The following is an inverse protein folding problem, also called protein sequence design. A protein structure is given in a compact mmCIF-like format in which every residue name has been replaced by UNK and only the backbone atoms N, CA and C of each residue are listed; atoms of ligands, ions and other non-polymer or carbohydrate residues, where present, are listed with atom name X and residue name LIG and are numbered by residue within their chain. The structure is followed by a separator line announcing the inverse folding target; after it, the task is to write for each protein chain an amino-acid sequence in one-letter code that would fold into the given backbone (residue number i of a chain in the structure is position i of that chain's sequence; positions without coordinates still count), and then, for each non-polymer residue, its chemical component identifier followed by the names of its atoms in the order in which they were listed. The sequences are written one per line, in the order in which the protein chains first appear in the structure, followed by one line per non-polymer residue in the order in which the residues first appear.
data_IF_017432454305
#
_entry.id   IF_017432454305
#
_cell.length_a   1.000
_cell.length_b   1.000
_cell.length_c   1.000
_cell.angle_alpha   90.00
_cell.angle_beta   90.00
_cell.angle_gamma   90.00
#
_symmetry.space_group_name_H-M   'P 1'
#
loop_
_entity.id
_entity.type
_entity.pdbx_description
1 polymer ?
#
# COMPACT_ATOMS: atom_id res chain seq x y z
N UNK A 1 -10.64 -10.30 27.34
CA UNK A 1 -11.27 -10.49 25.86
C UNK A 1 -11.63 -8.71 25.72
N UNK A 2 -11.11 -7.80 24.82
CA UNK A 2 -11.79 -6.94 24.74
C UNK A 2 -13.17 -7.15 23.92
N UNK A 3 -14.00 -6.42 24.09
CA UNK A 3 -15.27 -6.45 23.35
C UNK A 3 -14.67 -5.89 22.08
N UNK A 4 -14.76 -6.39 20.51
CA UNK A 4 -14.52 -5.83 19.36
C UNK A 4 -15.33 -4.65 18.79
N UNK A 5 -14.27 -3.54 18.76
CA UNK A 5 -15.11 -2.45 18.37
C UNK A 5 -15.77 -2.57 17.18
N UNK A 6 -16.82 -2.56 16.45
CA UNK A 6 -17.31 -2.83 14.88
C UNK A 6 -17.15 -1.20 14.13
N UNK A 7 -16.24 -1.21 13.82
CA UNK A 7 -15.86 -0.55 12.76
C UNK A 7 -16.47 -0.15 11.42
N UNK A 8 -17.17 0.41 10.81
CA UNK A 8 -17.09 0.39 9.28
C UNK A 8 -16.08 0.52 8.16
N UNK A 9 -16.27 -0.55 6.97
CA UNK A 9 -14.94 -0.18 6.11
C UNK A 9 -13.74 0.99 6.06
N UNK A 10 -14.82 1.99 5.42
CA UNK A 10 -14.46 3.82 5.48
C UNK A 10 -13.89 4.39 7.04
N UNK A 11 -13.44 3.17 7.63
CA UNK A 11 -12.94 4.13 8.86
C UNK A 11 -12.15 3.33 9.69
N UNK A 12 -12.24 2.55 9.14
CA UNK A 12 -10.39 1.62 9.43
C UNK A 12 -9.25 1.89 8.81
N UNK A 13 -8.99 2.67 8.03
CA UNK A 13 -7.81 3.23 7.54
C UNK A 13 -7.36 4.33 8.46
N UNK A 14 -8.53 5.56 8.82
CA UNK A 14 -8.25 6.42 9.88
C UNK A 14 -7.81 5.96 11.23
N UNK A 15 -8.32 5.07 11.14
CA UNK A 15 -8.21 4.10 12.77
C UNK A 15 -6.87 3.36 12.83
N UNK A 16 -6.18 3.04 12.19
CA UNK A 16 -4.93 2.17 11.70
C UNK A 16 -4.36 3.70 11.54
N UNK A 17 -4.36 4.59 10.52
CA UNK A 17 -3.06 5.57 10.85
C UNK A 17 -3.24 6.52 12.10
N UNK A 18 -4.30 6.55 13.09
CA UNK A 18 -4.34 7.19 14.19
C UNK A 18 -3.82 6.52 15.33
N UNK A 19 -4.17 4.61 15.51
CA UNK A 19 -3.19 3.86 15.88
C UNK A 19 -1.68 3.66 15.69
N UNK A 20 -1.64 3.64 14.61
CA UNK A 20 0.08 4.03 13.97
C UNK A 20 0.60 5.22 14.71
N UNK A 21 -0.10 6.17 14.73
CA UNK A 21 0.55 7.60 14.99
C UNK A 21 1.42 7.54 16.59
N UNK A 22 -0.01 7.18 17.30
CA UNK A 22 0.56 7.07 18.41
C UNK A 22 0.97 6.20 19.20
N UNK A 23 1.34 4.50 18.46
CA UNK A 23 2.28 3.92 18.71
C UNK A 23 3.47 4.34 18.12
N UNK A 24 3.79 5.26 17.36
CA UNK A 24 5.21 5.71 16.69
C UNK A 24 5.44 6.82 17.56
N UNK A 25 4.64 7.95 18.00
CA UNK A 25 4.78 8.42 19.41
C UNK A 25 4.59 8.04 20.68
N UNK A 26 4.91 6.61 20.95
CA UNK A 26 4.75 5.91 22.19
C UNK A 26 5.93 6.81 23.17
N UNK A 27 5.62 6.95 24.36
CA UNK A 27 7.31 7.46 25.19
C UNK A 27 8.31 6.08 24.99
N UNK A 28 8.18 5.01 25.31
CA UNK A 28 8.96 3.75 25.03
C UNK A 28 9.98 4.37 23.45
N UNK A 29 10.61 4.55 22.93
CA UNK A 29 11.49 4.37 21.73
C UNK A 29 11.10 3.14 20.91
N UNK A 30 11.57 2.11 21.52
CA UNK A 30 11.20 0.53 21.13
C UNK A 30 10.25 0.74 20.97
N UNK A 31 9.21 0.80 21.28
CA UNK A 31 7.94 0.95 20.67
C UNK A 31 7.31 1.12 19.02
N UNK A 32 8.07 2.82 18.95
CA UNK A 32 8.03 3.20 17.87
C UNK A 32 8.81 3.11 16.39
N UNK A 33 10.10 2.26 17.21
CA UNK A 33 11.08 2.06 16.19
C UNK A 33 10.56 0.65 15.83
N UNK A 34 10.05 -0.63 16.33
CA UNK A 34 9.90 -1.26 15.99
C UNK A 34 7.96 -1.15 15.04
N UNK A 35 7.28 -0.52 15.50
CA UNK A 35 5.77 0.22 14.86
C UNK A 35 6.18 0.38 13.54
N UNK A 36 7.50 1.08 13.31
CA UNK A 36 7.53 2.12 12.00
C UNK A 36 8.32 0.87 10.93
N UNK A 37 9.12 -0.10 11.31
CA UNK A 37 9.76 -1.22 11.08
C UNK A 37 8.66 -2.00 10.49
N UNK A 38 7.22 -2.55 11.33
CA UNK A 38 6.52 -3.51 10.85
C UNK A 38 6.20 -2.62 9.54
N UNK A 39 4.97 -1.19 9.82
CA UNK A 39 4.51 -0.50 8.59
C UNK A 39 5.36 -0.60 7.50
N UNK A 40 6.44 -0.13 7.39
CA UNK A 40 7.25 -0.34 6.34
C UNK A 40 7.92 -1.63 5.49
N UNK A 41 7.38 -2.92 6.48
CA UNK A 41 6.95 -4.54 5.68
C UNK A 41 5.71 -4.26 5.40
N UNK A 42 4.89 -4.06 5.99
CA UNK A 42 3.24 -4.05 5.65
C UNK A 42 3.24 -3.98 3.92
N UNK A 43 3.99 -2.43 3.85
CA UNK A 43 3.64 -1.12 2.44
C UNK A 43 4.38 -1.94 1.63
N UNK A 44 5.75 -2.56 1.57
CA UNK A 44 6.43 -3.36 0.88
C UNK A 44 5.72 -4.62 0.47
N UNK A 45 5.27 -5.16 1.03
CA UNK A 45 4.43 -6.34 1.20
C UNK A 45 2.88 -5.73 -0.05
N UNK A 46 2.07 -5.07 0.49
CA UNK A 46 1.15 -4.57 -0.13
C UNK A 46 1.58 -4.11 -1.31
N UNK A 47 2.79 -3.38 -1.63
CA UNK A 47 3.18 -3.00 -3.15
C UNK A 47 3.58 -4.10 -3.58
N UNK A 48 4.29 -4.68 -3.77
CA UNK A 48 4.74 -6.02 -4.33
C UNK A 48 3.62 -7.29 -4.91
N UNK A 49 2.90 -7.06 -3.83
CA UNK A 49 1.68 -8.33 -3.53
C UNK A 49 1.15 -7.60 -4.23
N UNK A 50 0.20 -6.32 -4.43
CA UNK A 50 -0.40 -5.71 -5.53
C UNK A 50 -0.80 -5.79 -6.77
N UNK A 51 1.16 -4.98 -7.13
CA UNK A 51 1.30 -4.89 -8.31
C UNK A 51 1.86 -6.44 -8.98
N UNK A 52 1.97 -7.51 -8.62
CA UNK A 52 2.11 -8.40 -9.08
C UNK A 52 0.77 -8.94 -9.41
N UNK A 53 -0.41 -8.89 -8.52
CA UNK A 53 -1.56 -9.10 -8.82
C UNK A 53 -1.83 -8.50 -10.08
N UNK A 54 -1.80 -7.34 -10.02
CA UNK A 54 -2.56 -5.87 -11.10
C UNK A 54 -2.27 -6.99 -12.63
N UNK A 55 -0.72 -7.22 -12.48
CA UNK A 55 0.32 -7.73 -13.33
C UNK A 55 -0.35 -9.33 -14.14
N UNK A 56 -1.18 -10.16 -12.93
CA UNK A 56 -1.18 -11.41 -13.34
C UNK A 56 -2.47 -11.07 -14.73
N UNK A 57 -3.48 -10.05 -13.74
CA UNK A 57 -4.88 -10.48 -14.64
C UNK A 57 -4.47 -9.11 -15.48
N UNK A 58 -3.76 -8.49 -16.06
CA UNK A 58 -3.14 -7.83 -17.35
C UNK A 58 -2.94 -9.26 -18.54
N UNK A 59 -2.01 -9.97 -18.25
CA UNK A 59 -1.61 -11.24 -18.31
C UNK A 59 -3.01 -11.98 -18.85
N UNK A 60 -3.75 -11.92 -18.22
CA UNK A 60 -4.81 -12.88 -18.68
C UNK A 60 -6.08 -11.67 -19.27
N UNK A 61 -5.72 -10.49 -19.92
CA UNK A 61 -6.54 -9.72 -20.66
C UNK A 61 -7.82 -9.36 -19.74
N UNK A 62 -7.80 -8.80 -18.34
CA UNK A 62 -8.75 -8.69 -17.46
C UNK A 62 -9.09 -7.05 -17.48
N UNK A 63 -8.47 -6.82 -18.54
CA UNK A 63 -8.60 -5.19 -18.12
C UNK A 63 -9.77 -4.42 -17.86
N UNK A 64 -11.00 -5.05 -18.40
CA UNK A 64 -12.35 -5.12 -17.60
C UNK A 64 -12.71 -5.11 -16.43
N UNK A 65 -12.23 -6.11 -15.66
CA UNK A 65 -11.83 -6.29 -14.21
C UNK A 65 -11.29 -4.85 -13.48
N UNK A 66 -9.89 -4.87 -14.04
CA UNK A 66 -9.17 -3.98 -13.43
C UNK A 66 -9.77 -2.58 -13.76
N UNK A 67 -10.43 -1.95 -14.69
CA UNK A 67 -11.34 -0.94 -14.56
C UNK A 67 -12.70 -0.73 -13.31
N UNK A 68 -13.01 -1.80 -13.15
CA UNK A 68 -14.39 -2.42 -12.33
C UNK A 68 -13.26 -2.00 -10.63
N UNK A 69 -12.35 -2.78 -10.78
CA UNK A 69 -11.98 -2.79 -9.48
C UNK A 69 -11.38 -1.33 -8.98
N UNK A 70 -10.90 -0.34 -10.07
CA UNK A 70 -10.42 1.05 -9.87
C UNK A 70 -11.39 1.62 -9.63
N UNK A 71 -12.88 1.45 -10.04
CA UNK A 71 -14.05 2.31 -9.50
C UNK A 71 -15.13 2.07 -8.32
N UNK A 72 -14.50 0.36 -7.92
CA UNK A 72 -14.52 0.44 -6.48
C UNK A 72 -13.86 0.95 -5.48
N UNK A 73 -14.54 1.67 -4.33
CA UNK A 73 -14.44 2.38 -2.87
C UNK A 73 -13.25 1.96 -2.70
N UNK A 74 -13.18 0.30 -2.19
CA UNK A 74 -12.29 -0.03 -1.41
C UNK A 74 -10.90 -0.77 -2.24
N UNK A 75 -11.42 -0.74 -3.12
CA UNK A 75 -10.02 -1.59 -4.00
C UNK A 75 -9.27 -0.58 -4.23
N UNK A 76 -10.17 0.57 -5.18
CA UNK A 76 -9.85 1.64 -6.07
C UNK A 76 -8.90 2.50 -4.85
N UNK A 77 -9.08 2.68 -3.50
CA UNK A 77 -8.44 3.70 -2.56
C UNK A 77 -7.28 2.41 -2.36
N UNK A 78 -7.32 1.14 -2.48
CA UNK A 78 -6.27 0.29 -2.35
C UNK A 78 -5.30 0.62 -3.07
N UNK A 79 -5.37 0.56 -4.89
CA UNK A 79 -4.50 1.02 -5.69
C UNK A 79 -4.32 2.49 -5.78
N UNK A 80 -5.13 2.90 -5.42
CA UNK A 80 -4.72 4.41 -5.38
C UNK A 80 -3.36 4.45 -4.77
N UNK A 81 -3.42 4.24 -3.19
CA UNK A 81 -2.28 4.39 -2.36
C UNK A 81 -1.21 3.35 -2.95
N UNK A 82 -0.95 2.71 -4.08
CA UNK A 82 -0.08 2.15 -4.56
C UNK A 82 0.06 2.89 -5.94
N UNK A 83 -0.08 3.66 -6.45
CA UNK A 83 -0.12 4.48 -7.51
C UNK A 83 -0.12 3.67 -8.46
N UNK A 84 -1.15 2.48 -8.66
CA UNK A 84 -1.38 1.49 -9.36
C UNK A 84 -3.16 1.85 -10.25
N UNK A 85 -3.80 2.77 -9.95
CA UNK A 85 -4.45 3.21 -11.01
C UNK A 85 -4.39 3.59 -12.26
N UNK A 86 -3.49 4.78 -11.85
CA UNK A 86 -3.66 5.54 -13.30
C UNK A 86 -3.27 4.89 -14.72
N UNK A 87 -2.38 3.42 -14.10
CA UNK A 87 -1.80 2.84 -15.20
C UNK A 87 -2.80 1.66 -16.04
N UNK A 88 -4.22 1.48 -14.91
CA UNK A 88 -5.92 1.15 -15.36
C UNK A 88 -6.83 1.29 -15.90
N UNK A 89 -6.50 3.22 -16.07
CA UNK A 89 -7.27 3.83 -17.16
C UNK A 89 -6.76 4.67 -18.06
N UNK A 90 -7.07 4.57 -18.77
CA UNK A 90 -6.28 5.05 -20.28
C UNK A 90 -7.27 6.91 -20.46
N UNK A 91 -6.37 7.97 -19.74
CA UNK A 91 -7.35 9.09 -19.63
C UNK A 91 -6.24 9.99 -18.91
N UNK A 92 -6.12 9.77 -18.00
CA UNK A 92 -5.25 10.51 -17.25
C UNK A 92 -4.39 11.19 -17.61
N UNK A 93 -4.28 12.77 -17.55
CA UNK A 93 -3.06 14.00 -17.56
C UNK A 93 -1.86 13.50 -17.91
N UNK A 94 -1.18 13.86 -19.05
CA UNK A 94 0.21 13.28 -19.34
C UNK A 94 0.94 13.28 -18.03
N UNK A 95 1.41 11.87 -17.85
CA UNK A 95 2.51 12.05 -16.72
C UNK A 95 3.70 12.28 -17.45
N UNK A 96 4.49 13.27 -16.64
CA UNK A 96 5.70 13.25 -17.16
C UNK A 96 6.57 11.61 -16.95
N UNK A 97 7.79 11.26 -18.13
CA UNK A 97 7.77 10.05 -17.55
C UNK A 97 8.95 9.63 -16.72
N UNK A 98 8.76 8.55 -15.96
CA UNK A 98 9.11 8.15 -14.80
C UNK A 98 10.75 8.23 -14.76
N UNK A 99 11.43 8.93 -13.87
CA UNK A 99 13.09 8.55 -14.12
C UNK A 99 13.20 6.85 -14.28
N UNK A 100 14.18 6.83 -15.36
CA UNK A 100 14.79 5.22 -15.48
C UNK A 100 14.94 4.24 -14.01
N UNK A 101 14.86 3.34 -13.99
CA UNK A 101 14.81 2.57 -12.57
C UNK A 101 15.90 2.83 -12.01
N UNK A 102 16.09 3.15 -10.74
CA UNK A 102 17.28 3.15 -10.41
C UNK A 102 17.39 2.01 -9.72
N UNK A 103 18.98 1.39 -10.55
CA UNK A 103 20.03 0.09 -10.02
C UNK A 103 18.77 -0.49 -8.35
N UNK A 104 19.28 -1.76 -8.37
CA UNK A 104 18.84 -2.12 -7.33
C UNK A 104 19.55 -1.95 -6.10
N UNK A 105 19.31 -1.03 -4.76
CA UNK A 105 20.25 -0.77 -3.56
C UNK A 105 20.50 -2.36 -2.94
N UNK A 106 21.96 -2.78 -3.03
CA UNK A 106 21.88 -4.02 -2.39
C UNK A 106 22.16 -3.47 -0.65
N UNK A 107 20.61 -3.46 0.25
CA UNK A 107 20.82 -3.80 1.39
C UNK A 107 22.17 -4.70 2.08
N UNK A 108 23.20 -4.05 2.75
CA UNK A 108 23.66 -5.13 3.17
C UNK A 108 23.35 -5.03 4.89
N UNK A 109 22.73 -6.06 5.30
CA UNK A 109 21.84 -6.16 6.68
C UNK A 109 23.55 -7.02 7.42
N UNK A 110 23.88 -5.54 8.16
CA UNK A 110 25.21 -5.72 9.54
C UNK A 110 24.40 -6.96 10.68
N UNK A 111 24.93 -8.00 10.42
CA UNK A 111 25.05 -8.96 11.99
C UNK A 111 25.76 -8.39 13.08
N UNK A 112 25.00 -7.71 14.25
CA UNK A 112 25.93 -8.10 15.32
C UNK A 112 25.14 -8.63 16.12
#
# INVERSE_FOLDING_TARGET
MSEGEQLAYGQVQDRIAELAERLINNPDDRVGERVAELLDWVDLFHREGLTRLVAMVEAWRGEIFLESAADDEVAGTLLDAYGLRDDLIPGGPPETPPPPPAKPTLVQIRRR
#
